data_IF_954060615470
#
_entry.id   IF_954060615470
#
_cell.length_a   1.000
_cell.length_b   1.000
_cell.length_c   1.000
_cell.angle_alpha   90.00
_cell.angle_beta   90.00
_cell.angle_gamma   90.00
#
_symmetry.space_group_name_H-M   'P 1'
#
loop_
_entity.id
_entity.type
_entity.pdbx_description
1 polymer ?
#
# COMPACT_ATOMS: atom_id res chain seq x y z
N UNK A 1 6.81 5.94 14.20
CA UNK A 1 6.84 5.39 12.89
C UNK A 1 6.68 4.13 12.74
N UNK A 2 7.51 3.62 13.68
CA UNK A 2 7.55 1.58 13.72
C UNK A 2 6.43 1.23 14.42
N UNK A 3 6.15 1.58 15.68
CA UNK A 3 5.21 1.44 16.30
C UNK A 3 3.23 2.45 15.54
N UNK A 4 3.41 2.92 14.90
CA UNK A 4 2.05 3.38 13.84
C UNK A 4 2.14 2.29 12.73
N UNK A 5 3.17 2.09 12.11
CA UNK A 5 2.86 0.73 11.24
C UNK A 5 2.78 -0.51 11.68
N UNK A 6 3.15 -0.80 13.08
CA UNK A 6 2.34 -2.20 13.25
C UNK A 6 0.75 -2.09 14.12
N UNK A 7 0.24 -0.99 14.81
CA UNK A 7 -1.04 -0.63 14.65
C UNK A 7 -1.63 -0.66 13.14
N UNK A 8 -0.99 -0.53 12.40
CA UNK A 8 -1.74 -0.30 10.71
C UNK A 8 -1.68 -1.92 10.41
N UNK A 9 -1.13 -2.25 10.24
CA UNK A 9 -1.07 -4.31 10.06
C UNK A 9 -1.89 -4.80 10.85
N UNK A 10 -2.23 -4.46 12.29
CA UNK A 10 -3.07 -5.21 12.99
C UNK A 10 -4.69 -5.04 12.70
N UNK A 11 -4.87 -3.72 12.26
CA UNK A 11 -5.66 -2.86 11.89
C UNK A 11 -6.27 -3.80 10.19
N UNK A 12 -5.61 -3.86 9.74
CA UNK A 12 -5.75 -4.26 8.01
C UNK A 12 -6.00 -6.39 8.68
N UNK A 13 -5.37 -6.71 8.99
CA UNK A 13 -5.46 -8.39 9.38
C UNK A 13 -6.74 -8.29 10.10
N UNK A 14 -7.60 -7.63 10.73
CA UNK A 14 -9.10 -7.51 11.49
C UNK A 14 -9.58 -7.43 10.40
N UNK A 15 -9.39 -6.33 9.48
CA UNK A 15 -10.68 -5.96 8.19
C UNK A 15 -10.51 -7.04 7.20
N UNK A 16 -9.20 -7.70 6.95
CA UNK A 16 -9.39 -9.08 5.98
C UNK A 16 -10.00 -9.74 6.81
N UNK A 17 -10.23 -10.17 7.98
CA UNK A 17 -10.87 -11.13 8.93
C UNK A 17 -12.44 -11.07 9.11
N UNK A 18 -13.13 -9.47 9.07
CA UNK A 18 -13.76 -9.33 9.26
C UNK A 18 -14.64 -9.57 7.37
N UNK A 19 -14.03 -9.76 6.18
CA UNK A 19 -14.84 -10.42 5.12
C UNK A 19 -15.33 -11.59 5.19
N UNK A 20 -16.58 -12.35 5.19
CA UNK A 20 -16.95 -13.28 5.02
C UNK A 20 -15.93 -14.17 4.39
N UNK A 21 -15.45 -15.39 4.74
CA UNK A 21 -14.40 -16.25 4.10
C UNK A 21 -14.53 -16.70 3.06
N UNK A 22 -15.88 -17.14 2.59
CA UNK A 22 -16.28 -17.37 0.93
C UNK A 22 -16.24 -16.02 -0.40
N UNK A 23 -16.36 -15.14 0.72
CA UNK A 23 -16.08 -14.30 0.05
C UNK A 23 -14.65 -13.06 -0.44
N UNK A 24 -13.74 -13.96 0.49
CA UNK A 24 -12.34 -13.25 0.62
C UNK A 24 -11.18 -13.57 -0.60
N UNK A 25 -11.95 -13.17 -1.61
CA UNK A 25 -10.92 -13.06 -2.82
C UNK A 25 -9.99 -11.94 -2.85
N UNK A 26 -8.96 -11.84 -3.53
CA UNK A 26 -7.66 -11.43 -3.38
C UNK A 26 -7.85 -9.44 -3.48
N UNK A 27 -8.91 -10.03 -4.68
CA UNK A 27 -9.39 -8.35 -5.58
C UNK A 27 -9.73 -7.88 -4.27
N UNK A 28 -11.26 -8.23 -3.09
CA UNK A 28 -11.95 -8.04 -2.60
C UNK A 28 -11.21 -7.32 -1.23
N UNK A 29 -9.85 -8.62 -0.77
CA UNK A 29 -9.13 -8.04 0.49
C UNK A 29 -8.09 -6.70 -0.36
N UNK A 30 -7.84 -6.89 -1.23
CA UNK A 30 -6.99 -5.52 -1.62
C UNK A 30 -8.04 -3.99 -1.69
N UNK A 31 -9.29 -4.30 -2.13
CA UNK A 31 -10.20 -3.05 -2.52
C UNK A 31 -10.57 -2.60 -0.41
N UNK A 32 -10.55 -3.88 0.15
CA UNK A 32 -11.07 -3.42 1.60
C UNK A 32 -9.85 -2.61 2.75
N UNK A 33 -8.40 -3.79 2.09
CA UNK A 33 -7.42 -2.76 2.69
C UNK A 33 -6.84 -1.22 2.04
N UNK A 34 -7.41 -0.71 0.65
CA UNK A 34 -7.56 0.24 0.21
C UNK A 34 -8.70 1.62 0.87
N UNK A 35 -9.61 1.02 1.16
CA UNK A 35 -10.37 1.39 1.73
C UNK A 35 -9.94 2.29 3.19
N UNK A 36 -9.40 0.89 3.98
CA UNK A 36 -9.28 1.17 5.48
C UNK A 36 -7.73 2.35 5.38
N UNK A 37 -7.15 2.20 4.35
CA UNK A 37 -5.65 2.88 4.23
C UNK A 37 -6.19 4.55 3.89
N UNK A 38 -7.40 4.37 3.01
CA UNK A 38 -7.93 6.10 2.91
C UNK A 38 -8.36 6.37 3.73
N UNK A 39 -9.11 5.80 4.92
CA UNK A 39 -9.45 6.42 5.76
C UNK A 39 -8.03 7.41 6.88
N UNK A 40 -7.37 5.98 7.42
CA UNK A 40 -5.74 6.12 7.57
C UNK A 40 -5.41 7.69 7.00
N UNK A 41 -4.87 8.07 5.55
CA UNK A 41 -4.33 8.89 5.00
C UNK A 41 -5.53 10.12 5.07
N UNK A 42 -6.65 10.01 5.40
CA UNK A 42 -7.57 11.28 5.50
C UNK A 42 -7.48 11.29 7.09
N UNK A 43 -6.97 11.04 7.87
CA UNK A 43 -6.89 10.84 9.60
C UNK A 43 -5.59 11.87 9.84
N UNK A 44 -4.88 11.79 8.82
CA UNK A 44 -3.07 11.88 8.54
C UNK A 44 -3.61 13.74 7.97
N UNK A 45 -4.85 14.11 8.02
CA UNK A 45 -4.71 15.44 7.03
C UNK A 45 -4.17 15.63 5.69
N UNK A 46 -4.14 14.51 4.87
CA UNK A 46 -3.85 14.12 3.55
C UNK A 46 -4.81 14.24 2.97
N UNK A 47 -4.61 14.74 1.78
CA UNK A 47 -6.02 14.04 0.97
C UNK A 47 -5.73 12.56 0.12
N UNK A 48 -6.45 11.79 0.20
CA UNK A 48 -6.04 10.63 -0.50
C UNK A 48 -6.57 10.28 -1.64
N UNK A 49 -5.51 9.74 -2.58
CA UNK A 49 -6.10 9.60 -4.22
C UNK A 49 -5.96 7.97 -4.41
N UNK A 50 -6.50 7.18 -4.86
CA UNK A 50 -6.84 5.80 -4.96
C UNK A 50 -6.91 5.71 -6.69
N UNK A 51 -5.90 4.85 -7.22
CA UNK A 51 -5.44 4.49 -8.56
C UNK A 51 -4.97 5.17 -9.14
N UNK A 52 -4.35 6.20 -8.64
CA UNK A 52 -3.52 7.58 -9.12
C UNK A 52 -1.99 6.59 -10.07
N UNK A 53 -2.33 7.41 -11.61
CA UNK A 53 -1.52 7.12 -12.14
C UNK A 53 -0.57 8.19 -12.31
N UNK A 54 1.26 8.17 -11.81
CA UNK A 54 2.15 9.16 -11.91
C UNK A 54 2.18 9.84 -13.41
N UNK A 55 1.95 11.03 -13.89
CA UNK A 55 1.99 11.64 -15.21
C UNK A 55 3.06 10.98 -16.24
N UNK A 56 4.37 10.76 -15.55
CA UNK A 56 5.47 10.47 -16.87
C UNK A 56 5.63 8.79 -16.49
N UNK A 57 4.76 8.27 -16.10
CA UNK A 57 4.44 6.26 -15.63
C UNK A 57 4.00 6.04 -16.82
N UNK A 58 4.54 5.25 -17.98
CA UNK A 58 4.25 3.84 -18.78
C UNK A 58 3.79 3.26 -17.81
N UNK A 59 3.68 2.52 -16.11
CA UNK A 59 2.86 1.69 -15.64
C UNK A 59 1.77 1.89 -15.56
N UNK A 60 1.46 1.02 -14.36
CA UNK A 60 0.00 1.02 -13.81
C UNK A 60 0.00 1.80 -13.03
N UNK A 61 -1.45 1.99 -12.42
CA UNK A 61 -1.70 2.91 -11.16
C UNK A 61 -1.01 2.38 -10.04
N UNK A 62 -0.58 3.50 -9.11
CA UNK A 62 -0.77 3.04 -7.87
C UNK A 62 -1.66 3.11 -7.31
N UNK A 63 -2.45 2.18 -6.02
CA UNK A 63 -3.40 1.82 -5.45
C UNK A 63 -3.49 3.06 -4.52
N UNK A 64 -2.70 3.81 -4.01
CA UNK A 64 -3.24 4.65 -3.34
C UNK A 64 -2.11 5.57 -2.92
N UNK A 65 -2.29 7.17 -2.65
CA UNK A 65 -1.42 8.05 -2.12
C UNK A 65 -2.01 9.21 -1.53
N UNK A 66 -1.41 9.86 -0.57
CA UNK A 66 -1.82 10.66 0.25
C UNK A 66 -1.14 12.15 -0.23
N UNK A 67 -2.08 13.07 -0.81
CA UNK A 67 -1.27 14.27 -1.37
C UNK A 67 -1.72 15.36 0.03
N UNK A 68 -0.31 16.32 0.10
CA UNK A 68 -0.67 17.16 0.66
C UNK A 68 -0.74 18.65 -0.39
N UNK A 69 -2.10 18.86 -0.64
CA UNK A 69 -2.36 19.88 -1.24
C UNK A 69 -3.04 21.35 -1.05
N UNK A 70 -1.72 21.95 0.41
CA UNK A 70 -1.75 23.02 1.15
C UNK A 70 -0.67 23.95 0.33
N UNK A 71 0.40 23.63 -0.03
CA UNK A 71 0.93 24.28 -1.25
C UNK A 71 0.48 24.82 -2.50
N UNK A 72 1.75 25.49 -2.59
CA UNK A 72 1.39 25.93 -4.08
C UNK A 72 1.44 25.03 -5.53
N UNK A 73 1.64 23.69 -5.22
CA UNK A 73 2.17 22.72 -5.41
C UNK A 73 1.36 21.10 -5.07
N UNK A 74 0.52 20.42 -5.00
CA UNK A 74 0.67 19.62 -4.45
C UNK A 74 1.41 18.35 -4.54
N UNK A 75 1.59 17.63 -3.37
CA UNK A 75 2.89 16.93 -3.23
C UNK A 75 2.88 15.49 -2.52
N UNK A 76 2.80 14.55 -3.73
CA UNK A 76 2.61 13.17 -2.87
C UNK A 76 3.67 12.87 -1.42
N UNK A 77 2.86 13.08 -0.46
CA UNK A 77 3.76 12.47 1.15
C UNK A 77 4.05 10.90 1.35
N UNK A 78 2.62 10.35 0.85
CA UNK A 78 3.14 8.59 0.89
C UNK A 78 2.30 7.84 -0.15
N UNK A 79 3.07 7.15 -0.53
CA UNK A 79 2.63 5.73 -1.52
C UNK A 79 2.18 4.45 -1.01
N UNK A 80 1.34 3.74 -1.61
CA UNK A 80 0.91 2.34 -1.62
C UNK A 80 0.86 1.67 -2.70
N UNK A 81 1.18 0.42 -2.35
CA UNK A 81 1.20 -0.71 -3.15
C UNK A 81 0.10 -1.61 -2.30
N UNK A 82 -0.49 -2.56 -3.07
CA UNK A 82 -0.91 -3.28 -1.74
C UNK A 82 -1.57 -4.85 -2.95
N UNK A 83 -0.72 -5.83 -3.05
CA UNK A 83 -1.38 -6.92 -3.33
C UNK A 83 -0.75 -8.13 -2.52
N UNK A 84 -0.83 -9.61 -3.02
CA UNK A 84 -1.16 -10.74 -2.37
C UNK A 84 0.16 -10.95 -1.57
N UNK A 85 1.45 -10.61 -3.03
CA UNK A 85 2.83 -10.28 -3.00
C UNK A 85 3.31 -9.43 -3.46
N UNK A 86 5.10 -9.56 -3.19
CA UNK A 86 5.43 -8.27 -3.75
C UNK A 86 5.96 -8.46 -5.45
N UNK A 87 4.73 -7.64 -5.68
CA UNK A 87 5.25 -7.60 -7.46
C UNK A 87 5.55 -5.83 -8.09
N UNK A 88 6.43 -6.52 -8.20
CA UNK A 88 7.52 -6.24 -9.61
C UNK A 88 7.46 -4.79 -10.31
N UNK A 89 6.14 -5.02 -10.70
CA UNK A 89 5.25 -3.87 -11.70
C UNK A 89 4.83 -2.84 -10.63
N UNK A 90 4.52 -3.55 -9.57
CA UNK A 90 4.56 -2.30 -8.54
C UNK A 90 5.00 -1.71 -7.76
N UNK A 91 6.30 -2.24 -7.45
CA UNK A 91 7.59 -1.33 -7.35
C UNK A 91 8.21 -0.52 -8.47
N UNK A 92 8.01 -0.68 -9.58
CA UNK A 92 8.46 -0.08 -10.25
C UNK A 92 7.53 1.36 -10.74
N UNK A 93 6.28 0.84 -10.49
CA UNK A 93 5.10 2.20 -10.40
C UNK A 93 5.82 3.15 -9.25
N UNK A 94 5.98 2.51 -7.92
CA UNK A 94 6.00 3.41 -7.03
C UNK A 94 7.54 4.00 -7.07
N UNK A 95 8.33 3.26 -8.28
CA UNK A 95 9.79 4.16 -8.56
C UNK A 95 9.44 5.81 -8.83
N UNK A 96 8.53 5.57 -9.53
CA UNK A 96 7.65 6.89 -10.46
C UNK A 96 7.55 7.88 -9.56
N UNK A 97 6.91 7.81 -8.38
CA UNK A 97 6.56 8.60 -7.36
C UNK A 97 7.90 9.08 -6.53
N UNK A 98 7.90 10.54 -6.61
CA UNK A 98 8.37 11.32 -6.06
C UNK A 98 8.13 11.73 -4.41
N UNK A 99 8.11 10.98 -3.57
CA UNK A 99 8.05 11.10 -2.31
C UNK A 99 8.46 10.32 -1.13
N UNK A 100 8.30 10.42 -0.02
CA UNK A 100 9.35 10.01 1.42
C UNK A 100 9.08 8.90 1.42
N UNK A 101 8.02 7.91 1.79
CA UNK A 101 7.38 7.48 1.89
C UNK A 101 6.39 6.40 1.12
N UNK A 102 7.48 4.97 1.08
CA UNK A 102 7.16 4.44 -0.27
C UNK A 102 6.42 2.99 0.71
N UNK A 103 5.28 2.53 0.65
CA UNK A 103 4.64 1.44 1.50
C UNK A 103 4.20 0.45 0.55
N UNK A 104 4.91 -0.72 0.84
CA UNK A 104 4.28 -2.29 0.31
C UNK A 104 3.56 -2.86 1.32
N UNK A 105 2.73 -3.51 1.03
CA UNK A 105 1.83 -4.03 1.94
C UNK A 105 1.31 -5.62 0.91
N UNK A 106 2.12 -6.71 1.56
CA UNK A 106 1.84 -7.98 1.51
C UNK A 106 1.02 -8.81 2.22
N UNK A 107 -0.02 -9.71 1.68
CA UNK A 107 -1.35 -10.07 2.67
C UNK A 107 -1.71 -11.17 2.09
N UNK A 108 -0.54 -12.29 1.53
CA UNK A 108 -0.59 -13.49 1.35
C UNK A 108 -0.09 -14.44 2.50
N UNK A 109 -1.45 -15.03 3.26
CA UNK A 109 -0.74 -16.08 4.24
C UNK A 109 0.26 -17.04 3.60
N UNK A 110 1.05 -17.30 2.91
CA UNK A 110 1.95 -18.31 2.49
C UNK A 110 3.47 -17.53 2.44
N UNK A 111 4.08 -17.68 3.54
CA UNK A 111 4.94 -16.98 3.98
C UNK A 111 6.09 -17.35 3.16
N UNK A 112 6.17 -18.42 2.78
CA UNK A 112 7.19 -19.15 1.58
C UNK A 112 7.38 -18.17 0.26
N UNK A 113 5.93 -18.09 -0.07
CA UNK A 113 5.90 -16.86 -1.22
C UNK A 113 6.15 -15.83 -1.15
N UNK A 114 5.77 -14.92 -0.07
CA UNK A 114 6.11 -13.79 0.48
C UNK A 114 7.49 -12.82 0.40
N UNK A 115 8.49 -14.32 0.57
CA UNK A 115 9.81 -14.37 1.35
C UNK A 115 10.59 -14.06 -0.07
N UNK A 116 10.00 -15.08 -1.36
CA UNK A 116 10.41 -15.33 -2.42
C UNK A 116 10.14 -14.19 -3.02
N UNK A 117 9.01 -13.52 -2.87
CA UNK A 117 8.92 -12.27 -3.56
C UNK A 117 9.52 -10.97 -3.10
N UNK A 118 9.86 -11.08 -1.72
CA UNK A 118 10.45 -9.92 -1.34
C UNK A 118 12.02 -9.52 -1.54
N UNK A 119 12.55 -10.45 -2.00
CA UNK A 119 13.40 -10.56 -3.22
C UNK A 119 14.24 -8.83 -3.53
N UNK A 120 13.05 -8.35 -4.46
CA UNK A 120 12.47 -7.16 -4.92
C UNK A 120 12.42 -6.03 -4.78
N UNK A 121 12.75 -6.41 -3.57
CA UNK A 121 12.28 -4.24 -2.61
C UNK A 121 14.13 -4.06 -1.97
N UNK A 122 14.05 -2.95 -2.22
CA UNK A 122 15.03 -2.28 -1.67
C UNK A 122 15.00 -1.73 -0.27
N UNK A 123 16.14 -0.97 -0.14
CA UNK A 123 16.41 -0.25 1.78
C UNK A 123 15.50 0.95 1.30
N UNK A 124 15.15 1.10 0.07
CA UNK A 124 13.92 2.28 0.00
C UNK A 124 12.52 2.47 -0.08
N UNK A 125 12.23 1.25 0.37
CA UNK A 125 10.99 0.51 0.53
C UNK A 125 11.06 0.20 1.77
N UNK A 126 9.39 0.53 2.71
CA UNK A 126 9.21 0.18 3.40
C UNK A 126 7.91 -0.95 3.37
N UNK A 127 8.49 -2.52 3.55
CA UNK A 127 7.49 -3.75 3.48
C UNK A 127 6.85 -4.08 4.87
N UNK A 128 5.30 -3.96 4.77
CA UNK A 128 4.48 -4.65 5.72
C UNK A 128 3.78 -5.86 5.48
N UNK A 129 4.64 -7.08 5.36
CA UNK A 129 4.02 -8.13 5.27
C UNK A 129 3.16 -8.73 6.44
N UNK A 130 1.20 -8.42 5.97
CA UNK A 130 0.94 -8.66 7.23
C UNK A 130 0.73 -9.82 7.77
N UNK A 131 1.50 -11.35 7.45
CA UNK A 131 1.69 -12.78 8.17
C UNK A 131 2.83 -12.67 8.38
N UNK A 132 3.59 -12.12 8.18
CA UNK A 132 5.11 -12.22 8.52
C UNK A 132 5.78 -12.08 9.94
#
# INVERSE_FOLDING_TARGET
>A
MQDEFAGLAAAMRQEIEAIPKTMRQEAVIRAALVCLLYQAVKGMGLKPLASWKPPRSTRDSIDLVGVDDSGELPAVKVAFAVDPLVELPKLKSLGWVECEHKIVISFSQRADKVKQSAFFLTPALTHLNLYG
#
